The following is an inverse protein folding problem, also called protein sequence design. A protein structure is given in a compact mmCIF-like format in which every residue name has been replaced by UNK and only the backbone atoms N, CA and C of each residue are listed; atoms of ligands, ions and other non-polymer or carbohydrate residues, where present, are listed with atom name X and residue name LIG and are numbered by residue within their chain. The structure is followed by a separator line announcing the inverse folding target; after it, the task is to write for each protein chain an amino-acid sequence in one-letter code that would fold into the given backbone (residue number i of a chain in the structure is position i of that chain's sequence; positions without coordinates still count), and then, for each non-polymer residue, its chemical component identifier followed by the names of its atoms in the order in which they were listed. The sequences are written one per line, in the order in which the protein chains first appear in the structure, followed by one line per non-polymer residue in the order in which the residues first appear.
data_IF_716660314515
#
_entry.id   IF_716660314515
#
_cell.length_a   1.000
_cell.length_b   1.000
_cell.length_c   1.000
_cell.angle_alpha   90.00
_cell.angle_beta   90.00
_cell.angle_gamma   90.00
#
_symmetry.space_group_name_H-M   'P 1'
#
loop_
_entity.id
_entity.type
_entity.pdbx_description
1 polymer ?
#
# COMPACT_ATOMS: atom_id res chain seq x y z
N UNK A 1 -59.72 18.97 50.78
CA UNK A 1 -57.53 18.98 51.21
C UNK A 1 -57.01 18.31 49.53
N UNK A 2 -55.90 18.94 49.23
CA UNK A 2 -55.55 19.14 48.18
C UNK A 2 -54.54 17.95 47.47
N UNK A 3 -55.53 17.03 46.04
CA UNK A 3 -54.23 16.43 45.71
C UNK A 3 -53.15 17.10 45.11
N UNK A 4 -51.50 16.53 45.23
CA UNK A 4 -50.28 17.09 44.95
C UNK A 4 -50.07 16.23 43.76
N UNK A 5 -50.29 16.78 42.52
CA UNK A 5 -49.61 16.17 41.26
C UNK A 5 -48.31 15.98 41.08
N UNK A 6 -47.31 15.11 41.61
CA UNK A 6 -45.94 14.71 41.35
C UNK A 6 -45.63 14.78 39.43
N UNK A 7 -45.13 15.94 38.83
CA UNK A 7 -44.34 15.55 37.84
C UNK A 7 -43.01 14.70 37.66
N UNK A 8 -42.86 14.51 36.96
CA UNK A 8 -41.51 13.39 36.68
C UNK A 8 -40.34 13.98 36.58
N UNK A 9 -38.97 14.06 37.06
CA UNK A 9 -38.40 14.85 36.90
C UNK A 9 -37.27 14.28 36.14
N UNK A 10 -37.58 13.38 35.28
CA UNK A 10 -36.74 12.80 34.36
C UNK A 10 -36.71 13.46 32.60
N UNK A 11 -37.12 14.59 32.61
CA UNK A 11 -36.75 15.33 31.41
C UNK A 11 -35.57 16.54 31.50
N UNK A 12 -35.19 16.67 32.55
CA UNK A 12 -33.79 17.58 32.23
C UNK A 12 -32.54 17.25 32.08
N UNK A 13 -32.59 15.39 32.54
CA UNK A 13 -31.37 14.88 32.59
C UNK A 13 -30.95 14.25 30.89
N UNK A 14 -32.31 14.00 30.60
CA UNK A 14 -32.16 13.75 28.85
C UNK A 14 -31.28 14.86 28.08
N UNK A 15 -32.14 16.21 28.45
CA UNK A 15 -31.01 17.36 27.35
C UNK A 15 -29.63 17.72 27.92
N UNK A 16 -28.88 17.33 28.96
CA UNK A 16 -27.88 17.49 29.17
C UNK A 16 -26.90 16.62 28.58
N UNK A 17 -27.69 15.40 28.53
CA UNK A 17 -26.45 14.10 27.64
C UNK A 17 -26.56 14.71 26.19
N UNK A 18 -27.58 15.55 25.51
CA UNK A 18 -27.02 16.07 24.07
C UNK A 18 -26.29 17.07 24.02
N UNK A 19 -25.81 17.81 24.78
CA UNK A 19 -25.14 18.93 25.17
C UNK A 19 -23.61 18.83 24.88
N UNK A 20 -23.10 17.70 25.54
CA UNK A 20 -22.03 17.08 25.82
C UNK A 20 -21.11 16.62 24.63
N UNK A 21 -21.62 16.67 23.72
CA UNK A 21 -21.65 16.02 22.30
C UNK A 21 -20.41 16.62 21.37
N UNK A 22 -20.50 18.32 21.56
CA UNK A 22 -19.82 18.54 20.98
C UNK A 22 -18.33 19.47 21.48
N UNK A 23 -17.72 19.07 21.65
CA UNK A 23 -15.68 18.79 21.97
C UNK A 23 -15.49 18.63 20.56
N UNK A 24 -15.28 19.95 19.97
CA UNK A 24 -13.96 20.17 18.85
C UNK A 24 -12.98 19.33 19.31
N UNK A 25 -12.46 18.03 19.00
CA UNK A 25 -11.20 17.04 18.93
C UNK A 25 -10.73 17.63 18.58
N UNK A 26 -9.66 18.69 19.06
CA UNK A 26 -8.30 19.04 18.11
C UNK A 26 -7.73 17.50 17.75
N UNK A 27 -6.99 17.75 16.65
CA UNK A 27 -6.14 16.24 16.79
C UNK A 27 -4.77 16.25 17.38
N UNK A 28 -4.86 14.90 17.79
CA UNK A 28 -3.83 14.99 18.93
C UNK A 28 -2.18 15.11 18.06
N UNK A 29 -1.86 15.26 16.74
CA UNK A 29 -1.14 15.60 15.96
C UNK A 29 -0.87 16.29 15.12
N UNK A 30 0.07 17.42 14.76
CA UNK A 30 -0.12 18.34 13.75
C UNK A 30 1.11 17.62 12.84
N UNK A 31 0.99 18.69 11.62
CA UNK A 31 1.70 18.29 10.55
C UNK A 31 3.44 19.11 10.79
N UNK A 32 3.60 19.12 11.67
CA UNK A 32 4.99 19.80 11.89
C UNK A 32 5.22 19.22 12.91
N UNK A 33 5.03 18.46 13.64
CA UNK A 33 5.10 17.42 14.76
C UNK A 33 4.91 16.07 14.31
N UNK A 34 5.11 15.63 13.18
CA UNK A 34 4.40 14.04 12.66
C UNK A 34 5.95 13.39 12.80
N UNK A 35 7.22 14.08 12.17
CA UNK A 35 8.13 13.55 12.45
C UNK A 35 9.05 12.98 13.76
N UNK A 36 8.73 14.41 14.79
CA UNK A 36 8.82 13.56 16.15
C UNK A 36 8.13 12.51 17.17
N UNK A 37 6.81 12.84 16.43
CA UNK A 37 5.68 11.86 17.39
C UNK A 37 5.60 10.77 16.80
N UNK A 38 6.30 10.19 15.39
CA UNK A 38 6.26 9.17 15.35
C UNK A 38 7.59 8.56 15.77
N UNK A 39 8.87 9.13 15.51
CA UNK A 39 10.26 8.96 16.38
C UNK A 39 9.91 8.82 17.78
N UNK A 40 9.20 9.36 18.55
CA UNK A 40 9.42 8.93 19.92
C UNK A 40 8.19 7.78 20.45
N UNK A 41 7.25 7.69 19.65
CA UNK A 41 6.12 6.97 20.00
C UNK A 41 7.11 5.70 19.17
N UNK A 42 7.71 5.11 18.76
CA UNK A 42 8.19 3.88 18.10
C UNK A 42 9.36 4.17 19.00
N UNK A 43 9.94 4.97 20.05
CA UNK A 43 11.13 4.51 20.43
C UNK A 43 10.57 4.27 21.85
N UNK A 44 9.52 4.97 22.45
CA UNK A 44 9.27 5.06 23.69
C UNK A 44 8.36 3.66 23.94
N UNK A 45 7.48 2.76 22.49
CA UNK A 45 6.90 1.41 23.32
C UNK A 45 7.35 0.58 22.46
N UNK A 46 8.49 0.96 21.47
CA UNK A 46 8.61 -0.58 20.42
C UNK A 46 10.62 -0.80 20.98
N UNK A 47 10.93 0.33 20.97
CA UNK A 47 12.84 0.82 21.55
C UNK A 47 13.17 0.91 19.99
N UNK A 48 13.15 1.30 19.21
CA UNK A 48 13.28 1.37 17.80
C UNK A 48 13.02 2.80 17.81
N UNK A 49 14.68 3.19 17.39
CA UNK A 49 14.47 4.94 16.52
C UNK A 49 15.04 4.91 15.20
N UNK A 50 13.69 5.14 14.84
CA UNK A 50 13.47 5.54 12.78
C UNK A 50 14.28 6.61 12.63
N UNK A 51 14.41 6.96 11.50
CA UNK A 51 14.86 8.01 10.74
C UNK A 51 13.57 8.53 9.92
N UNK A 52 12.81 9.86 10.51
CA UNK A 52 11.89 9.70 9.69
C UNK A 52 11.65 10.98 9.04
N UNK A 53 10.86 11.48 7.73
CA UNK A 53 11.03 12.51 6.82
C UNK A 53 9.86 12.68 6.41
N UNK A 54 9.31 14.22 6.10
CA UNK A 54 8.20 14.23 5.47
C UNK A 54 8.56 14.90 4.29
N UNK A 55 7.78 14.40 3.52
CA UNK A 55 8.25 15.38 1.57
C UNK A 55 6.88 15.18 1.63
N UNK A 56 5.85 16.76 1.43
CA UNK A 56 4.44 16.68 1.42
C UNK A 56 3.69 15.86 1.61
N UNK A 57 2.97 14.56 0.86
CA UNK A 57 2.04 13.74 1.55
C UNK A 57 2.66 12.90 1.92
N UNK A 58 3.68 12.33 1.37
CA UNK A 58 4.54 11.34 2.16
C UNK A 58 5.22 11.48 2.92
N UNK A 59 5.40 10.59 4.08
CA UNK A 59 5.65 10.25 5.38
C UNK A 59 7.07 9.02 4.91
N UNK A 60 8.04 9.22 4.80
CA UNK A 60 9.05 8.15 4.85
C UNK A 60 9.50 7.93 5.88
N UNK A 61 9.92 6.43 6.62
CA UNK A 61 10.51 5.70 7.30
C UNK A 61 11.64 5.01 7.25
N UNK A 62 13.24 5.19 7.59
CA UNK A 62 14.39 4.42 7.55
C UNK A 62 14.41 3.75 8.73
N UNK A 63 14.86 2.19 8.36
CA UNK A 63 15.24 1.21 9.81
C UNK A 63 16.38 0.61 9.16
N UNK A 64 17.62 1.41 9.64
CA UNK A 64 18.44 0.39 9.52
C UNK A 64 18.76 -0.90 9.99
N UNK A 65 19.01 -2.02 9.73
CA UNK A 65 19.13 -3.06 10.51
C UNK A 65 20.75 -4.21 9.85
N UNK A 66 21.26 -5.01 10.75
CA UNK A 66 22.76 -5.94 10.39
C UNK A 66 22.31 -6.94 9.64
N UNK A 67 21.09 -7.40 9.62
CA UNK A 67 20.73 -8.31 8.18
C UNK A 67 19.44 -8.33 7.86
N UNK A 68 18.88 -8.07 6.64
CA UNK A 68 17.89 -7.66 6.11
C UNK A 68 17.40 -9.24 5.69
N UNK A 69 18.17 -10.86 5.44
CA UNK A 69 17.37 -11.59 4.99
C UNK A 69 18.42 -12.61 5.73
N UNK A 70 17.87 -13.78 6.18
CA UNK A 70 18.83 -14.97 6.75
C UNK A 70 19.47 -16.13 5.63
N UNK A 71 20.42 -16.76 6.21
CA UNK A 71 21.20 -17.83 4.89
C UNK A 71 19.87 -18.15 4.26
N UNK A 72 18.89 -18.89 4.44
CA UNK A 72 17.85 -19.17 3.59
C UNK A 72 16.91 -18.02 2.63
N UNK A 73 17.64 -17.42 2.27
CA UNK A 73 16.75 -16.08 1.55
C UNK A 73 15.51 -15.58 1.87
N UNK A 74 15.46 -15.67 3.49
CA UNK A 74 14.41 -15.48 3.66
C UNK A 74 14.18 -14.01 4.59
N UNK A 75 13.57 -13.54 4.71
CA UNK A 75 13.14 -11.96 5.45
C UNK A 75 13.63 -12.77 6.68
N UNK A 76 14.03 -11.59 7.42
CA UNK A 76 15.10 -11.60 9.07
C UNK A 76 13.48 -11.73 9.93
N UNK A 77 13.64 -12.45 10.68
CA UNK A 77 12.13 -12.27 11.97
C UNK A 77 12.44 -11.26 12.63
N UNK A 78 13.40 -10.68 13.28
CA UNK A 78 13.62 -9.58 14.26
C UNK A 78 13.38 -8.01 12.97
N UNK A 79 14.14 -8.26 11.71
CA UNK A 79 13.50 -6.68 10.68
C UNK A 79 11.91 -7.11 10.63
N UNK A 80 11.41 -8.13 10.38
CA UNK A 80 9.96 -7.85 9.76
C UNK A 80 9.13 -7.16 11.05
N UNK A 81 9.70 -8.04 12.41
CA UNK A 81 9.27 -7.59 13.69
C UNK A 81 8.96 -5.66 13.63
N UNK A 82 10.14 -5.86 13.65
CA UNK A 82 10.56 -4.37 13.21
C UNK A 82 9.96 -3.35 12.04
N UNK A 83 9.93 -3.46 11.04
CA UNK A 83 9.27 -2.94 10.50
C UNK A 83 7.80 -2.78 10.73
N UNK A 84 6.97 -4.11 11.48
CA UNK A 84 5.74 -4.01 11.95
C UNK A 84 5.36 -3.25 12.80
N UNK A 85 5.95 -2.71 14.01
CA UNK A 85 6.35 -2.21 14.75
C UNK A 85 6.47 -0.71 14.58
N UNK A 86 6.92 -0.58 13.94
CA UNK A 86 7.19 0.81 12.92
C UNK A 86 5.71 1.05 12.08
N UNK A 87 5.51 0.19 11.10
CA UNK A 87 4.70 0.75 10.25
C UNK A 87 2.81 0.93 11.17
N UNK A 88 3.01 0.14 12.57
CA UNK A 88 2.13 0.23 13.63
C UNK A 88 2.10 1.71 14.16
N UNK A 89 3.33 2.01 14.67
CA UNK A 89 3.67 3.22 15.51
C UNK A 89 3.20 4.87 14.61
N UNK A 90 4.11 4.40 13.21
CA UNK A 90 3.53 5.41 11.90
C UNK A 90 1.97 5.95 11.69
N UNK A 91 1.11 4.63 11.87
CA UNK A 91 -0.02 4.47 11.71
C UNK A 91 -1.00 5.11 12.47
N UNK A 92 -0.39 5.10 13.59
CA UNK A 92 -1.26 5.79 14.73
C UNK A 92 -1.04 6.81 14.81
N UNK A 93 -0.44 7.47 14.74
CA UNK A 93 -0.07 9.05 14.40
C UNK A 93 -0.61 9.68 13.16
N UNK A 94 -0.35 8.91 12.39
CA UNK A 94 -0.94 9.29 10.66
C UNK A 94 -2.44 9.53 10.58
N UNK A 95 -2.96 8.19 11.56
CA UNK A 95 -4.34 8.05 11.45
C UNK A 95 -4.61 9.25 12.46
N UNK A 96 -4.51 10.31 13.42
CA UNK A 96 -4.78 10.78 14.71
C UNK A 96 -4.60 12.05 14.40
N UNK A 97 -3.74 12.36 13.04
CA UNK A 97 -4.00 13.91 12.34
C UNK A 97 -4.86 14.22 11.31
N UNK A 98 -5.31 15.83 11.02
CA UNK A 98 -6.08 16.18 10.38
C UNK A 98 -4.81 17.98 9.65
N UNK A 99 -5.12 17.58 8.18
CA UNK A 99 -4.76 17.42 7.43
C UNK A 99 -3.22 16.30 7.73
N UNK A 100 -3.03 14.89 7.01
CA UNK A 100 -2.67 13.69 7.18
C UNK A 100 -2.30 13.77 5.42
N UNK A 101 -0.88 12.68 5.63
CA UNK A 101 -0.21 12.41 4.67
C UNK A 101 -0.97 11.38 3.88
N UNK A 102 -0.75 11.26 2.30
CA UNK A 102 -1.41 10.14 1.79
C UNK A 102 -0.68 8.58 1.75
N UNK A 103 0.68 8.63 1.76
CA UNK A 103 1.21 7.44 2.06
C UNK A 103 2.03 7.56 2.87
N UNK A 104 2.64 6.26 3.47
CA UNK A 104 3.78 6.20 4.67
C UNK A 104 4.80 4.79 3.19
N UNK A 105 6.09 5.03 3.72
CA UNK A 105 7.13 3.98 2.98
C UNK A 105 7.29 4.18 3.79
N UNK A 106 7.85 3.05 4.29
CA UNK A 106 8.84 2.19 5.26
C UNK A 106 9.74 1.04 4.27
N UNK A 107 11.43 1.77 4.78
CA UNK A 107 12.42 0.91 4.25
C UNK A 107 13.38 0.50 5.31
N UNK A 108 13.73 -0.75 5.11
CA UNK A 108 14.69 -1.36 6.17
C UNK A 108 15.50 -1.68 5.39
N UNK A 109 16.76 -1.41 5.54
CA UNK A 109 18.20 -1.60 4.81
C UNK A 109 19.44 -2.57 5.29
N UNK A 110 19.89 -3.27 4.98
CA UNK A 110 20.32 -4.39 5.65
C UNK A 110 22.10 -3.59 5.10
N UNK A 111 22.31 -2.92 6.25
CA UNK A 111 23.83 -1.63 6.96
C UNK A 111 24.95 -2.51 6.59
N UNK A 112 24.96 -3.88 7.13
CA UNK A 112 26.12 -4.60 7.30
C UNK A 112 26.63 -5.68 6.00
N UNK A 113 26.39 -6.39 5.77
CA UNK A 113 26.52 -7.45 4.90
C UNK A 113 25.91 -7.39 3.36
N UNK A 114 24.78 -6.80 2.58
CA UNK A 114 24.57 -7.28 1.51
C UNK A 114 24.20 -5.65 1.13
N UNK A 115 23.93 -4.72 1.59
CA UNK A 115 23.55 -3.81 1.01
C UNK A 115 22.05 -3.63 0.71
N UNK A 116 21.20 -4.52 0.87
CA UNK A 116 19.84 -4.18 0.65
C UNK A 116 19.01 -3.65 0.94
N UNK A 117 17.86 -3.02 0.67
CA UNK A 117 16.58 -2.33 0.71
C UNK A 117 15.31 -3.39 0.14
N UNK A 118 14.54 -3.40 1.47
CA UNK A 118 13.65 -3.73 1.71
C UNK A 118 12.76 -2.54 1.88
N UNK A 119 11.88 -2.09 1.05
CA UNK A 119 10.66 -0.89 1.06
C UNK A 119 9.31 -1.34 0.69
N UNK A 120 8.66 -0.55 1.54
CA UNK A 120 6.74 -1.42 1.84
C UNK A 120 6.50 0.64 1.42
N UNK A 121 5.33 0.47 0.13
CA UNK A 121 4.67 1.63 0.21
C UNK A 121 3.36 1.60 0.49
N UNK A 122 2.59 2.33 1.53
CA UNK A 122 1.16 2.04 1.77
C UNK A 122 0.56 3.09 1.57
N UNK A 123 -0.52 3.01 0.85
CA UNK A 123 -1.58 4.04 0.72
C UNK A 123 -2.34 3.94 2.19
N UNK A 124 -2.99 5.30 2.78
CA UNK A 124 -2.83 5.31 4.28
C UNK A 124 -4.33 5.07 4.34
N UNK A 125 -5.21 4.99 3.05
CA UNK A 125 -6.55 4.65 3.37
C UNK A 125 -7.19 3.32 3.24
N UNK A 126 -6.35 2.39 2.61
CA UNK A 126 -6.12 1.10 2.42
C UNK A 126 -5.89 0.76 4.35
N UNK A 127 -4.87 1.33 4.88
CA UNK A 127 -5.12 1.03 6.53
C UNK A 127 -5.86 1.30 7.53
N UNK A 128 -6.68 2.51 6.52
CA UNK A 128 -8.58 2.84 7.74
C UNK A 128 -8.90 1.13 7.16
N UNK A 129 -9.09 1.24 5.61
CA UNK A 129 -10.15 0.06 5.17
C UNK A 129 -9.56 -1.17 5.69
N UNK A 130 -8.10 -1.51 6.30
CA UNK A 130 -8.13 -2.76 6.53
C UNK A 130 -8.57 -2.84 8.31
N UNK A 131 -8.39 -1.66 8.85
CA UNK A 131 -8.45 -1.77 10.18
C UNK A 131 -9.44 -1.74 10.66
N UNK A 132 -10.61 -1.46 9.50
CA UNK A 132 -12.17 -1.43 9.54
C UNK A 132 -12.85 -2.75 8.87
N UNK A 133 -11.82 -3.66 8.89
CA UNK A 133 -11.97 -4.81 7.72
C UNK A 133 -12.83 -4.91 6.81
N UNK A 134 -13.08 -3.63 6.10
CA UNK A 134 -13.19 -3.68 4.35
C UNK A 134 -12.80 -4.63 3.76
N UNK A 135 -11.37 -4.63 4.07
CA UNK A 135 -10.54 -5.70 2.91
C UNK A 135 -10.00 -6.62 3.89
N UNK A 136 -9.73 -7.74 3.61
CA UNK A 136 -8.62 -8.85 4.14
C UNK A 136 -7.28 -8.47 4.23
N UNK A 137 -7.10 -9.54 5.29
CA UNK A 137 -5.36 -9.26 5.54
C UNK A 137 -4.41 -9.43 3.76
N UNK A 138 -4.99 -10.46 3.25
CA UNK A 138 -4.44 -10.75 2.02
C UNK A 138 -4.56 -9.88 1.34
N UNK A 139 -5.36 -8.92 0.92
CA UNK A 139 -6.03 -8.50 -0.43
C UNK A 139 -5.14 -6.59 0.45
N UNK A 140 -4.91 -6.05 1.67
CA UNK A 140 -4.01 -5.14 2.63
C UNK A 140 -2.89 -5.66 2.07
N UNK A 141 -2.11 -6.94 2.58
CA UNK A 141 -1.22 -7.28 2.02
C UNK A 141 -0.50 -6.86 0.34
N UNK A 142 -1.37 -7.14 -0.68
CA UNK A 142 -1.25 -7.12 -1.83
C UNK A 142 -1.78 -5.87 -2.55
N UNK A 143 -2.40 -5.00 -1.88
CA UNK A 143 -1.98 -3.36 -1.92
C UNK A 143 -0.97 -2.67 -1.74
N UNK A 144 -0.02 -3.13 -0.66
CA UNK A 144 0.99 -2.72 -0.16
C UNK A 144 2.44 -3.07 -1.65
N UNK A 145 2.92 -1.59 -2.19
CA UNK A 145 4.36 -2.00 -3.03
C UNK A 145 5.44 -2.46 -2.02
N UNK A 146 5.43 -3.45 -2.67
CA UNK A 146 6.71 -3.93 -1.93
C UNK A 146 8.32 -4.04 -3.23
N UNK A 147 9.06 -3.41 -2.84
CA UNK A 147 10.33 -3.01 -3.39
C UNK A 147 11.54 -4.05 -3.21
N UNK A 148 12.33 -4.53 -3.53
CA UNK A 148 13.59 -5.02 -2.95
C UNK A 148 15.09 -4.58 -4.33
N UNK A 149 15.81 -4.02 -3.60
CA UNK A 149 17.12 -3.58 -4.38
C UNK A 149 18.08 -4.18 -3.86
N UNK A 150 19.57 -4.08 -4.13
CA UNK A 150 20.52 -4.19 -3.57
C UNK A 150 21.16 -2.69 -3.93
N UNK A 151 21.49 -1.80 -3.15
CA UNK A 151 22.10 -0.60 -3.05
C UNK A 151 23.87 -0.50 -2.29
N UNK A 152 24.99 -0.82 -2.78
CA UNK A 152 26.07 -0.90 -2.00
C UNK A 152 26.27 0.68 -1.11
N UNK A 153 25.41 1.55 -1.28
CA UNK A 153 25.57 2.62 -0.62
C UNK A 153 25.10 2.64 0.81
N UNK A 154 23.80 1.54 0.90
CA UNK A 154 23.31 1.03 2.12
C UNK A 154 24.51 0.57 3.16
N UNK A 155 25.42 -0.09 2.89
CA UNK A 155 26.37 0.02 3.70
C UNK A 155 26.91 1.01 4.49
N UNK A 156 26.96 0.76 5.97
CA UNK A 156 27.65 1.31 7.14
C UNK A 156 26.63 2.58 6.85
N UNK A 157 25.60 2.87 6.22
CA UNK A 157 24.46 4.22 6.22
C UNK A 157 23.61 4.20 7.13
N UNK A 158 23.60 4.42 8.26
CA UNK A 158 22.38 4.54 10.19
C UNK A 158 21.51 5.76 9.26
N UNK A 159 21.93 6.63 8.27
CA UNK A 159 21.17 7.54 8.23
C UNK A 159 20.20 7.89 7.32
N UNK A 160 20.40 6.80 6.37
CA UNK A 160 19.59 6.68 5.00
C UNK A 160 19.64 7.62 4.30
N UNK A 161 20.91 7.66 3.90
CA UNK A 161 21.35 8.66 3.00
C UNK A 161 21.61 8.52 1.36
N UNK A 162 21.49 7.23 1.36
CA UNK A 162 21.32 6.35 -0.34
C UNK A 162 20.07 6.50 -0.30
N UNK A 163 19.31 6.59 -0.01
CA UNK A 163 17.42 7.00 -0.45
C UNK A 163 17.75 8.02 -1.31
N UNK A 164 16.82 7.84 -2.46
CA UNK A 164 15.83 8.62 -3.09
C UNK A 164 15.10 8.94 -2.88
N UNK A 165 14.45 9.88 -1.76
CA UNK A 165 13.30 10.08 -1.30
C UNK A 165 12.41 10.94 -2.27
N UNK A 166 11.74 10.83 -1.69
CA UNK A 166 10.29 11.38 -3.67
C UNK A 166 8.91 11.96 -2.68
N UNK A 167 8.30 12.80 -2.96
CA UNK A 167 6.71 12.36 -2.76
C UNK A 167 6.11 11.53 -3.59
N UNK A 168 5.43 10.55 -3.49
CA UNK A 168 4.64 9.34 -4.00
C UNK A 168 3.27 10.03 -4.63
N UNK A 169 3.12 10.09 -6.19
CA UNK A 169 2.04 10.27 -6.91
C UNK A 169 1.05 9.16 -6.72
N UNK A 170 -0.46 8.92 -6.40
CA UNK A 170 -1.24 8.34 -6.57
C UNK A 170 -1.13 7.51 -7.88
N UNK A 171 -1.36 8.57 -8.81
CA UNK A 171 -1.14 7.64 -10.08
C UNK A 171 -0.28 6.68 -11.16
N UNK A 172 1.25 7.30 -10.08
CA UNK A 172 2.44 6.54 -10.06
C UNK A 172 2.32 5.20 -9.34
N UNK A 173 1.73 5.41 -8.10
CA UNK A 173 1.51 4.11 -6.93
C UNK A 173 0.12 2.97 -8.03
N UNK A 174 -0.99 3.65 -8.37
CA UNK A 174 -1.88 2.58 -8.93
C UNK A 174 -0.87 1.70 -9.77
N UNK A 175 0.00 2.98 -10.98
CA UNK A 175 0.65 2.07 -11.83
C UNK A 175 1.30 1.00 -11.73
N UNK A 176 2.65 1.34 -10.60
CA UNK A 176 3.30 0.33 -9.98
C UNK A 176 2.46 -1.26 -8.80
N UNK A 177 0.92 -0.74 -8.78
CA UNK A 177 0.38 -1.80 -7.78
C UNK A 177 -0.29 -2.61 -9.04
N UNK A 178 -0.65 -1.88 -10.01
CA UNK A 178 -0.74 -3.18 -11.49
C UNK A 178 0.58 -3.62 -12.04
N UNK A 179 1.44 -3.29 -12.03
CA UNK A 179 2.41 -4.13 -12.93
C UNK A 179 2.66 -5.52 -11.37
N UNK A 180 3.18 -5.21 -10.14
CA UNK A 180 3.14 -5.85 -9.01
C UNK A 180 2.10 -6.90 -8.84
N UNK A 181 1.12 -6.64 -9.28
CA UNK A 181 0.04 -7.60 -8.91
C UNK A 181 0.08 -8.62 -10.53
N UNK A 182 0.51 -8.00 -11.56
CA UNK A 182 0.50 -8.75 -12.98
C UNK A 182 1.88 -9.85 -12.76
N UNK A 183 2.88 -8.82 -11.85
CA UNK A 183 4.17 -9.99 -11.57
C UNK A 183 4.07 -11.22 -10.62
N UNK A 184 2.99 -10.62 -9.83
CA UNK A 184 2.59 -11.94 -8.81
C UNK A 184 1.67 -12.85 -9.38
N UNK A 185 0.52 -12.44 -10.75
CA UNK A 185 0.03 -13.56 -11.13
C UNK A 185 0.90 -14.83 -11.97
N UNK A 186 1.85 -13.75 -12.70
CA UNK A 186 2.28 -14.99 -13.99
C UNK A 186 3.74 -15.58 -13.07
N UNK A 187 4.56 -14.97 -11.50
CA UNK A 187 5.58 -15.34 -10.93
C UNK A 187 5.12 -16.19 -9.77
N UNK A 188 3.74 -16.23 -8.94
CA UNK A 188 3.99 -17.00 -7.52
C UNK A 188 2.27 -17.72 -8.01
N UNK A 189 1.38 -17.51 -9.25
CA UNK A 189 0.69 -18.33 -8.88
C UNK A 189 0.69 -19.57 -9.83
N UNK A 190 0.61 -21.00 -9.24
CA UNK A 190 0.67 -21.91 -9.56
C UNK A 190 0.39 -22.41 -10.89
N UNK A 191 -0.62 -21.75 -11.25
CA UNK A 191 -1.36 -21.69 -13.21
C UNK A 191 -0.79 -21.63 -13.78
N UNK A 192 -0.05 -20.26 -13.66
CA UNK A 192 1.15 -19.65 -14.59
C UNK A 192 2.68 -19.50 -14.69
N UNK A 193 3.09 -19.98 -12.91
CA UNK A 193 4.60 -19.69 -12.78
C UNK A 193 5.46 -21.26 -13.85
N UNK A 194 4.99 -22.19 -14.25
CA UNK A 194 5.78 -22.92 -14.57
C UNK A 194 5.46 -22.94 -16.38
N UNK A 195 4.84 -21.79 -16.91
CA UNK A 195 4.40 -22.01 -18.54
C UNK A 195 4.22 -20.64 -18.74
N UNK A 196 4.78 -19.75 -17.99
CA UNK A 196 5.23 -18.27 -18.36
C UNK A 196 6.35 -17.71 -18.09
N UNK A 197 7.33 -17.09 -18.57
CA UNK A 197 8.46 -16.18 -18.35
C UNK A 197 8.27 -14.71 -18.43
N UNK A 198 8.32 -14.05 -17.32
CA UNK A 198 7.81 -12.43 -17.59
C UNK A 198 9.37 -12.27 -17.55
N UNK A 199 9.25 -10.93 -17.76
CA UNK A 199 9.99 -9.87 -18.53
C UNK A 199 9.65 -8.53 -17.84
N UNK A 200 10.00 -7.47 -18.46
CA UNK A 200 9.25 -5.96 -18.07
C UNK A 200 8.48 -5.77 -17.90
N UNK A 201 7.79 -4.93 -16.95
CA UNK A 201 6.00 -4.44 -17.04
C UNK A 201 6.21 -3.05 -17.05
N UNK A 202 5.95 -2.84 -17.78
CA UNK A 202 5.62 -1.24 -17.73
C UNK A 202 3.90 -0.63 -17.38
N UNK A 203 3.62 0.31 -16.38
CA UNK A 203 2.37 0.50 -16.43
C UNK A 203 1.87 1.99 -16.57
N UNK A 204 1.53 2.48 -17.53
CA UNK A 204 1.04 4.32 -17.46
C UNK A 204 -0.26 4.72 -17.48
N UNK A 205 -0.44 5.15 -16.22
CA UNK A 205 -1.81 5.99 -16.56
C UNK A 205 -1.81 7.49 -17.05
N UNK A 206 -2.38 7.82 -18.05
CA UNK A 206 -2.30 9.21 -19.35
C UNK A 206 -3.89 9.09 -19.53
N UNK A 207 -4.37 10.45 -18.56
CA UNK A 207 -5.81 11.01 -18.60
C UNK A 207 -6.73 9.38 -18.53
N UNK A 208 -7.87 9.67 -18.95
CA UNK A 208 -8.96 8.34 -18.67
C UNK A 208 -8.09 7.34 -19.39
N UNK A 209 -6.83 6.88 -19.73
CA UNK A 209 -6.17 4.86 -20.22
C UNK A 209 -5.42 4.80 -19.68
N UNK A 210 -5.35 3.46 -19.66
CA UNK A 210 -4.45 2.58 -18.61
C UNK A 210 -3.77 1.76 -19.48
N UNK A 211 -2.61 2.13 -19.63
CA UNK A 211 -1.70 1.53 -20.69
C UNK A 211 -0.65 0.40 -20.66
N UNK A 212 -0.79 -0.61 -20.25
CA UNK A 212 0.09 -1.63 -20.12
C UNK A 212 0.70 -2.44 -20.96
N UNK A 213 2.47 -2.22 -20.78
CA UNK A 213 3.39 -3.02 -21.75
C UNK A 213 3.48 -4.16 -21.09
N UNK A 214 4.13 -5.65 -21.12
CA UNK A 214 4.13 -6.63 -20.71
C UNK A 214 5.52 -7.77 -21.32
N UNK A 215 6.22 -7.80 -21.19
CA UNK A 215 7.08 -9.30 -21.71
C UNK A 215 6.36 -10.35 -21.35
N UNK A 216 5.94 -10.84 -21.34
CA UNK A 216 4.73 -12.61 -21.27
C UNK A 216 5.27 -13.42 -22.48
N UNK A 217 6.02 -14.27 -22.04
CA UNK A 217 6.42 -15.46 -22.84
C UNK A 217 6.16 -16.43 -22.34
N UNK A 218 5.34 -17.13 -23.54
CA UNK A 218 5.01 -18.93 -23.33
C UNK A 218 5.73 -19.55 -23.20
N UNK A 219 6.60 -20.44 -22.23
CA UNK A 219 7.49 -21.43 -22.62
C UNK A 219 7.30 -22.59 -21.99
N UNK A 220 5.92 -23.19 -22.07
CA UNK A 220 5.60 -24.68 -21.84
C UNK A 220 3.94 -24.48 -22.52
N UNK A 221 3.78 -25.79 -23.00
CA UNK A 221 2.54 -26.32 -23.32
C UNK A 221 1.37 -26.11 -21.98
N UNK A 222 0.61 -25.29 -22.11
CA UNK A 222 -0.36 -25.23 -21.02
C UNK A 222 -1.17 -26.33 -20.87
N UNK A 223 -1.60 -27.22 -19.95
CA UNK A 223 -2.94 -28.17 -19.83
C UNK A 223 -4.30 -27.52 -20.20
N UNK A 224 -4.41 -26.62 -20.10
CA UNK A 224 -5.82 -25.58 -20.86
C UNK A 224 -5.10 -24.57 -22.04
N UNK A 225 -5.24 -24.51 -23.22
CA UNK A 225 -4.95 -23.63 -24.10
C UNK A 225 -5.84 -22.57 -24.07
N UNK A 226 -6.76 -22.18 -23.42
CA UNK A 226 -7.38 -20.78 -23.17
C UNK A 226 -7.23 -20.01 -22.91
N UNK A 227 -5.66 -20.16 -21.89
CA UNK A 227 -5.39 -18.75 -21.12
C UNK A 227 -5.08 -17.69 -22.37
N UNK A 228 -5.76 -16.40 -22.25
CA UNK A 228 -5.65 -15.31 -22.61
C UNK A 228 -4.76 -14.11 -21.92
N UNK A 229 -3.59 -14.00 -22.14
CA UNK A 229 -2.86 -13.11 -21.58
C UNK A 229 -3.16 -11.90 -21.62
N UNK A 230 -3.52 -11.39 -22.24
CA UNK A 230 -4.20 -9.61 -22.57
C UNK A 230 -5.66 -9.62 -21.55
N UNK A 231 -6.47 -10.73 -21.21
CA UNK A 231 -7.76 -10.79 -20.79
C UNK A 231 -7.40 -11.07 -19.54
N UNK A 232 -6.45 -11.62 -18.95
CA UNK A 232 -5.52 -11.82 -17.45
C UNK A 232 -5.31 -10.77 -16.84
N UNK A 233 -4.00 -10.14 -17.86
CA UNK A 233 -4.08 -8.59 -17.58
C UNK A 233 -5.21 -7.64 -17.30
N UNK A 234 -5.92 -7.63 -18.20
CA UNK A 234 -7.27 -7.32 -18.13
C UNK A 234 -8.04 -6.91 -16.97
N UNK A 235 -8.22 -8.12 -16.14
CA UNK A 235 -8.76 -8.51 -15.01
C UNK A 235 -8.24 -8.26 -13.94
N UNK A 236 -6.78 -8.06 -13.62
CA UNK A 236 -6.08 -7.62 -13.05
C UNK A 236 -6.26 -6.40 -12.93
N UNK A 237 -6.43 -4.73 -13.74
CA UNK A 237 -6.23 -3.52 -13.79
C UNK A 237 -7.81 -3.12 -13.83
N UNK A 238 -8.66 -4.44 -13.98
CA UNK A 238 -10.21 -4.06 -13.49
C UNK A 238 -10.43 -4.01 -12.01
N UNK A 239 -9.59 -5.06 -11.55
CA UNK A 239 -9.69 -5.09 -10.00
C UNK A 239 -8.63 -4.21 -9.67
N UNK A 240 -7.97 -3.64 -9.82
CA UNK A 240 -7.72 -2.21 -9.14
C UNK A 240 -8.22 -1.05 -9.24
N UNK A 241 -8.63 -0.92 -10.35
CA UNK A 241 -9.36 0.55 -10.69
C UNK A 241 -10.76 0.17 -10.00
N UNK A 242 -11.41 -1.45 -9.51
CA UNK A 242 -12.73 -1.48 -8.85
C UNK A 242 -12.32 -1.18 -7.10
N UNK A 243 -11.12 -1.57 -6.85
CA UNK A 243 -10.01 -1.17 -5.45
C UNK A 243 -10.25 0.27 -4.85
N UNK A 244 -9.81 0.77 -5.76
CA UNK A 244 -8.99 2.08 -5.44
C UNK A 244 -11.00 3.42 -6.48
N UNK A 245 -12.01 2.26 -6.41
CA UNK A 245 -13.04 3.34 -7.09
C UNK A 245 -13.10 4.30 -8.10
N UNK A 246 -12.14 3.97 -9.03
CA UNK A 246 -11.72 4.83 -10.12
C UNK A 246 -12.95 4.63 -11.52
N UNK A 247 -13.35 5.99 -11.51
CA UNK A 247 -14.83 6.13 -12.12
C UNK A 247 -14.47 6.56 -13.34
N UNK A 248 -13.78 7.52 -13.65
CA UNK A 248 -12.96 8.44 -15.00
C UNK A 248 -12.18 7.46 -15.87
N UNK A 249 -12.24 6.80 -16.39
CA UNK A 249 -11.37 5.34 -17.33
C UNK A 249 -12.46 4.90 -18.04
N UNK A 250 -11.69 5.34 -19.89
CA UNK A 250 -12.31 4.89 -20.95
C UNK A 250 -11.96 3.83 -21.28
N UNK A 251 -10.43 3.24 -21.00
CA UNK A 251 -10.22 1.91 -21.97
C UNK A 251 -8.54 2.09 -21.23
N UNK A 252 -8.70 0.44 -21.45
CA UNK A 252 -7.26 -0.45 -20.40
C UNK A 252 -6.76 -1.14 -22.43
N UNK A 253 -5.24 -0.37 -22.24
CA UNK A 253 -4.40 -0.40 -23.75
C UNK A 253 -3.52 -1.77 -23.35
N UNK A 254 -3.35 -2.84 -23.45
CA UNK A 254 -2.33 -3.97 -23.36
C UNK A 254 -1.77 -4.28 -24.39
N UNK A 255 -0.13 -4.65 -24.01
CA UNK A 255 0.60 -4.89 -25.02
C UNK A 255 1.30 -5.95 -24.89
N UNK A 256 1.48 -7.34 -25.32
CA UNK A 256 2.07 -8.04 -25.05
C UNK A 256 3.23 -8.03 -25.69
N UNK A 257 4.81 -7.87 -25.03
CA UNK A 257 6.09 -6.93 -26.04
C UNK A 257 6.51 -8.40 -26.24
N UNK A 258 6.65 -9.54 -25.54
CA UNK A 258 7.23 -10.62 -26.46
C UNK A 258 6.65 -11.31 -28.12
N UNK A 259 5.16 -11.48 -27.65
CA UNK A 259 4.59 -11.61 -28.81
C UNK A 259 3.58 -10.23 -30.46
N UNK A 260 4.36 -9.20 -29.35
CA UNK A 260 3.37 -7.81 -30.36
C UNK A 260 1.83 -8.09 -29.96
N UNK A 261 1.22 -9.01 -29.57
CA UNK A 261 -0.11 -8.80 -29.55
C UNK A 261 -0.77 -8.18 -28.44
N UNK A 262 -1.87 -7.32 -29.27
CA UNK A 262 -1.96 -6.00 -28.57
C UNK A 262 -3.77 -6.35 -28.35
N UNK A 263 -4.44 -5.73 -27.52
CA UNK A 263 -5.67 -5.81 -27.09
C UNK A 263 -6.08 -4.39 -26.48
N UNK A 264 -7.51 -4.14 -26.70
CA UNK A 264 -8.09 -2.60 -26.18
C UNK A 264 -9.51 -3.10 -25.36
N UNK A 265 -9.40 -2.51 -24.47
CA UNK A 265 -10.65 -3.08 -23.31
C UNK A 265 -11.45 -1.97 -22.89
N UNK A 266 -12.58 -1.99 -23.49
CA UNK A 266 -13.54 -0.95 -23.03
C UNK A 266 -14.60 -1.29 -21.50
N UNK A 267 -14.73 0.14 -20.87
CA UNK A 267 -15.52 -0.33 -19.76
C UNK A 267 -16.65 -1.11 -19.78
N UNK A 268 -17.47 -1.28 -20.78
CA UNK A 268 -18.32 -2.67 -20.91
C UNK A 268 -18.05 -3.72 -21.29
N UNK A 269 -16.65 -4.35 -21.97
CA UNK A 269 -16.17 -5.75 -21.91
C UNK A 269 -15.47 -6.16 -21.09
N UNK A 270 -14.75 -4.90 -20.07
CA UNK A 270 -14.46 -5.39 -18.65
C UNK A 270 -15.44 -6.18 -17.60
N UNK A 271 -17.09 -5.48 -17.68
CA UNK A 271 -17.81 -5.94 -16.76
C UNK A 271 -18.28 -7.26 -17.34
N UNK A 272 -18.13 -7.86 -18.50
CA UNK A 272 -18.46 -8.92 -19.49
C UNK A 272 -17.44 -10.08 -18.79
N UNK A 273 -16.03 -9.50 -18.82
CA UNK A 273 -15.00 -10.27 -18.60
C UNK A 273 -14.89 -11.15 -17.11
N UNK A 274 -16.00 -10.84 -16.31
CA UNK A 274 -15.64 -10.80 -14.67
C UNK A 274 -17.42 -11.71 -13.98
N UNK A 275 -18.27 -11.75 -15.49
CA UNK A 275 -19.44 -12.49 -15.26
C UNK A 275 -19.55 -13.71 -15.76
#
# INVERSE_FOLDING_TARGET
MRKRKTAPAIIPILIAVFLSGCLKIEPTYTKEKIVDSVISLCLTEYNIEPKVWLLEDTLWIYIPVSSLITSNLQLDQETFIAINKVMLGASRVVLSMKPRPQFIVVVASDTQQYGLDYMITTWIPDIVKYQLQLISRDEFGRRNLIEISEDAKALGDEEGRHLEKKDINFWEFLSLQISQRIRFKFTLDPKYQDYFKLGEINSEISGNTFRIKAYIEKIKALPDDKINVQKEIAKIVFEVIKAYEIKDYLLIDIENTATGKKALFTKSELVKLLR
#
